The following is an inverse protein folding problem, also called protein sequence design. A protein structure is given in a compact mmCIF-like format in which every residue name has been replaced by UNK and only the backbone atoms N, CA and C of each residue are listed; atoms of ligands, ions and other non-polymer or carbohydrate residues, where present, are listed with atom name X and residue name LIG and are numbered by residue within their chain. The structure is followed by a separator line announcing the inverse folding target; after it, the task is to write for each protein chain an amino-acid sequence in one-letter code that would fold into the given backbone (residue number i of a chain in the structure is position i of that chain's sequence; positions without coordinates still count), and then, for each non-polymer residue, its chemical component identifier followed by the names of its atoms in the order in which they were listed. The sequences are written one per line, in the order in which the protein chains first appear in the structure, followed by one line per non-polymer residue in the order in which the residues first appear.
data_IF_520986698174
#
_entry.id   IF_520986698174
#
_cell.length_a   1.000
_cell.length_b   1.000
_cell.length_c   1.000
_cell.angle_alpha   90.00
_cell.angle_beta   90.00
_cell.angle_gamma   90.00
#
_symmetry.space_group_name_H-M   'P 1'
#
loop_
_entity.id
_entity.type
_entity.pdbx_description
1 polymer ?
#
# COMPACT_ATOMS: atom_id res chain seq x y z
N UNK A 1 14.70 24.57 -7.79
CA UNK A 1 13.52 24.26 -6.87
C UNK A 1 13.11 22.73 -7.43
N UNK A 2 12.45 21.88 -6.09
CA UNK A 2 11.85 20.53 -6.91
C UNK A 2 10.77 20.85 -5.65
N UNK A 3 9.87 20.30 -6.10
CA UNK A 3 8.05 20.20 -5.96
C UNK A 3 8.02 18.72 -5.46
N UNK A 4 8.21 18.73 -3.37
CA UNK A 4 8.07 17.35 -3.27
C UNK A 4 6.61 16.91 -2.49
N UNK A 5 6.52 15.94 -1.70
CA UNK A 5 4.84 15.42 -1.35
C UNK A 5 5.27 14.23 -0.27
N UNK A 6 4.71 14.21 0.44
CA UNK A 6 4.75 13.15 1.85
C UNK A 6 3.65 12.12 0.92
N UNK A 7 5.10 11.13 1.51
CA UNK A 7 3.75 9.63 0.89
C UNK A 7 3.49 8.62 1.75
N UNK A 8 2.83 7.72 2.23
CA UNK A 8 2.61 6.44 3.02
C UNK A 8 2.84 5.10 2.55
N UNK A 9 3.92 4.93 2.18
CA UNK A 9 4.18 3.58 1.48
C UNK A 9 3.19 2.28 2.46
N UNK A 10 2.78 1.46 2.17
CA UNK A 10 1.92 0.54 2.57
C UNK A 10 3.07 -0.73 2.33
N UNK A 11 3.02 -1.69 3.19
CA UNK A 11 3.71 -3.09 3.15
C UNK A 11 3.27 -4.09 1.87
N UNK A 12 4.48 -4.52 1.33
CA UNK A 12 3.68 -5.84 0.50
C UNK A 12 2.58 -6.58 0.91
N UNK A 13 1.51 -6.79 -0.15
CA UNK A 13 0.28 -7.43 -0.17
C UNK A 13 0.55 -8.59 0.72
N UNK A 14 -0.36 -9.36 1.51
CA UNK A 14 -0.37 -10.56 2.14
C UNK A 14 -0.56 -11.53 1.03
N UNK A 15 0.89 -12.03 1.21
CA UNK A 15 0.90 -13.44 0.22
C UNK A 15 -0.08 -14.59 0.66
N UNK A 16 -0.44 -15.14 1.47
CA UNK A 16 -1.63 -16.23 1.75
C UNK A 16 -3.52 -15.53 0.75
N UNK A 17 -3.82 -14.14 1.62
CA UNK A 17 -4.54 -13.69 0.88
C UNK A 17 -4.31 -13.49 -0.75
N UNK A 18 -3.24 -12.88 -1.19
CA UNK A 18 -3.66 -12.92 -2.61
C UNK A 18 -3.41 -13.92 -3.09
N UNK A 19 -2.81 -14.86 -2.81
CA UNK A 19 -3.05 -16.30 -3.44
C UNK A 19 -4.49 -16.93 -3.69
N UNK A 20 -5.26 -16.67 -2.15
CA UNK A 20 -6.33 -17.15 -1.95
C UNK A 20 -7.43 -16.45 -2.95
N UNK A 21 -7.35 -15.26 -3.41
CA UNK A 21 -8.38 -14.07 -3.71
C UNK A 21 -7.52 -15.09 -5.59
N UNK A 22 -6.81 -15.71 -5.80
CA UNK A 22 -6.31 -15.43 -7.25
C UNK A 22 -5.65 -14.18 -7.79
N UNK A 23 -4.63 -13.70 -6.99
CA UNK A 23 -4.13 -12.10 -7.78
C UNK A 23 -5.02 -11.00 -7.49
N UNK A 24 -6.62 -11.07 -7.24
CA UNK A 24 -7.00 -10.22 -7.53
C UNK A 24 -7.12 -8.60 -6.10
N UNK A 25 -7.05 -9.27 -4.31
CA UNK A 25 -7.07 -8.99 -3.59
C UNK A 25 -5.35 -8.40 -2.71
N UNK A 26 -5.04 -7.04 -3.07
CA UNK A 26 -3.99 -6.72 -2.46
C UNK A 26 -4.12 -6.01 -1.03
N UNK A 27 -4.18 -6.78 0.34
CA UNK A 27 -4.44 -6.68 1.29
C UNK A 27 -3.12 -6.14 1.90
N UNK A 28 -3.29 -4.57 2.60
CA UNK A 28 -1.39 -4.28 3.26
C UNK A 28 -1.53 -3.61 4.61
N UNK A 29 -0.44 -3.36 5.01
CA UNK A 29 -1.13 -2.77 6.19
C UNK A 29 -0.14 -1.43 6.10
N UNK A 30 -0.48 -0.35 6.80
CA UNK A 30 0.24 0.94 6.96
C UNK A 30 1.21 1.11 7.99
N UNK A 31 2.19 0.97 7.75
CA UNK A 31 3.23 0.69 8.42
C UNK A 31 3.71 2.65 9.20
N UNK A 32 2.98 3.34 9.53
CA UNK A 32 2.86 4.21 10.16
C UNK A 32 3.72 5.24 9.69
N UNK A 33 4.99 5.98 11.16
CA UNK A 33 6.18 6.61 10.59
C UNK A 33 7.46 5.96 9.75
N UNK A 34 7.01 4.69 9.81
CA UNK A 34 8.42 4.10 9.16
C UNK A 34 8.30 4.04 7.47
N UNK A 35 6.91 4.18 7.15
CA UNK A 35 6.43 3.77 5.85
C UNK A 35 6.35 5.35 5.26
N UNK A 36 7.09 6.38 5.90
CA UNK A 36 6.79 7.21 5.88
C UNK A 36 7.45 8.25 4.56
N UNK A 37 7.50 8.54 3.01
CA UNK A 37 8.60 8.95 2.12
C UNK A 37 8.29 10.53 2.01
N UNK A 38 9.68 11.42 1.55
CA UNK A 38 9.45 12.49 0.87
C UNK A 38 9.51 11.76 -0.68
N UNK A 39 8.66 12.59 -1.68
CA UNK A 39 8.99 12.09 -2.73
C UNK A 39 8.90 13.03 -4.05
N UNK A 40 9.71 13.24 -5.27
CA UNK A 40 9.26 14.05 -5.74
C UNK A 40 8.17 14.08 -6.72
N UNK A 41 7.22 14.94 -6.73
CA UNK A 41 5.93 14.43 -7.30
C UNK A 41 6.09 14.54 -8.73
N UNK A 42 6.81 14.82 -9.84
CA UNK A 42 7.19 14.21 -10.96
C UNK A 42 7.52 12.61 -11.05
N UNK A 43 7.89 12.26 -9.80
CA UNK A 43 8.22 10.42 -9.71
C UNK A 43 6.36 10.01 -9.81
N UNK A 44 5.71 10.41 -9.52
CA UNK A 44 4.07 9.89 -9.39
C UNK A 44 3.59 9.57 -10.27
N UNK A 45 3.52 8.32 -10.60
CA UNK A 45 3.08 7.78 -11.91
C UNK A 45 1.23 7.45 -11.64
N UNK A 46 0.79 7.31 -10.51
CA UNK A 46 -0.61 6.69 -10.12
C UNK A 46 -1.25 6.86 -8.60
N UNK A 47 -2.40 7.42 -8.16
CA UNK A 47 -2.74 7.92 -7.03
C UNK A 47 -3.72 6.21 -7.20
N UNK A 48 -4.02 5.94 -5.90
CA UNK A 48 -4.70 4.34 -5.90
C UNK A 48 -5.57 5.32 -4.28
N UNK A 49 -6.86 4.29 -4.53
CA UNK A 49 -6.99 4.17 -3.00
C UNK A 49 -6.99 2.86 -2.05
N UNK A 50 -6.78 2.83 -0.97
CA UNK A 50 -7.38 1.59 -0.45
C UNK A 50 -8.35 1.74 0.89
N UNK A 51 -8.97 0.65 0.71
CA UNK A 51 -10.06 0.23 1.00
C UNK A 51 -9.93 -0.30 3.27
N UNK A 52 -10.28 0.21 3.68
CA UNK A 52 -10.10 -0.06 5.10
C UNK A 52 -10.55 -1.58 5.21
N UNK A 53 -9.91 -2.78 5.81
CA UNK A 53 -10.59 -3.67 5.72
C UNK A 53 -9.66 -5.02 6.87
N UNK A 54 -10.19 -5.49 7.73
CA UNK A 54 -10.29 -6.87 8.27
C UNK A 54 -10.18 -8.26 7.68
N UNK A 55 -9.35 -8.50 6.60
CA UNK A 55 -9.69 -10.25 6.17
C UNK A 55 -9.55 -10.77 7.47
N UNK A 56 -10.32 -12.08 7.76
CA UNK A 56 -9.57 -13.17 8.03
C UNK A 56 -9.62 -14.78 7.42
N UNK A 57 -8.52 -15.09 7.68
CA UNK A 57 -7.84 -16.33 6.78
C UNK A 57 -8.82 -17.47 7.10
N UNK A 58 -8.92 -18.84 6.52
CA UNK A 58 -9.83 -19.81 6.89
C UNK A 58 -8.56 -20.62 7.52
N UNK A 59 -8.56 -20.94 8.29
CA UNK A 59 -8.12 -21.93 9.46
C UNK A 59 -7.45 -22.94 9.52
#
# INVERSE_FOLDING_TARGET
FRTVTLVSLYSTPDKQLLELSHQTVWSCTNQGEVGLHVVDVTDIQAIITVIPHWPTLPS
#
